data_IF_984081728032
#
_entry.id   IF_984081728032
#
_cell.length_a   1.000
_cell.length_b   1.000
_cell.length_c   1.000
_cell.angle_alpha   90.00
_cell.angle_beta   90.00
_cell.angle_gamma   90.00
#
_symmetry.space_group_name_H-M   'P 1'
#
loop_
_entity.id
_entity.type
_entity.pdbx_description
1 polymer ?
#
# COMPACT_ATOMS: atom_id res chain seq x y z
N UNK A 1 17.31 12.32 12.82
CA UNK A 1 16.65 12.68 11.23
C UNK A 1 16.85 10.81 10.33
N UNK A 2 15.98 11.06 9.90
CA UNK A 2 15.93 9.61 9.18
C UNK A 2 16.93 10.12 7.73
N UNK A 3 17.99 8.80 7.35
CA UNK A 3 18.72 8.85 6.56
C UNK A 3 17.39 7.96 5.20
N UNK A 4 17.54 9.26 4.24
CA UNK A 4 16.73 8.17 3.10
C UNK A 4 17.42 7.56 2.06
N UNK A 5 16.66 7.02 1.60
CA UNK A 5 16.62 5.68 0.25
C UNK A 5 17.49 4.35 0.68
N UNK A 6 17.79 4.16 2.02
CA UNK A 6 18.39 3.04 2.29
C UNK A 6 17.80 1.98 2.55
N UNK A 7 16.52 1.76 2.10
CA UNK A 7 15.61 0.33 2.15
C UNK A 7 15.48 0.06 0.43
N UNK A 8 14.79 -1.07 -0.07
CA UNK A 8 15.22 -1.98 -0.78
C UNK A 8 13.52 -2.94 -0.89
N UNK A 9 13.14 -3.42 -1.51
CA UNK A 9 12.38 -4.33 -1.54
C UNK A 9 12.43 -5.81 -2.29
N UNK A 10 12.07 -6.51 -1.46
CA UNK A 10 12.72 -7.99 -1.71
C UNK A 10 11.09 -9.09 -1.78
N UNK A 11 11.59 -10.15 -2.79
CA UNK A 11 10.83 -11.07 -2.23
C UNK A 11 10.93 -12.20 -1.93
N UNK A 12 10.87 -13.06 -1.14
CA UNK A 12 11.45 -14.63 -0.42
C UNK A 12 10.54 -15.36 -1.42
N UNK A 13 11.44 -16.76 -2.05
CA UNK A 13 10.79 -17.77 -3.04
C UNK A 13 10.55 -18.95 -1.83
N UNK A 14 9.21 -19.66 -2.09
CA UNK A 14 9.49 -20.93 -1.65
C UNK A 14 10.60 -21.87 -1.78
N UNK A 15 11.74 -21.66 -2.68
CA UNK A 15 12.74 -22.33 -2.56
C UNK A 15 13.75 -21.38 -1.42
N UNK A 16 13.26 -20.76 -0.53
CA UNK A 16 13.94 -19.69 0.26
C UNK A 16 14.80 -18.50 -0.29
N UNK A 17 15.33 -18.65 -1.86
CA UNK A 17 16.02 -17.59 -2.71
C UNK A 17 14.91 -16.31 -2.27
N UNK A 18 15.75 -15.19 -2.35
CA UNK A 18 15.59 -13.86 -2.24
C UNK A 18 15.76 -13.23 -3.23
N UNK A 19 15.15 -12.36 -3.72
CA UNK A 19 15.67 -11.49 -4.99
C UNK A 19 14.73 -10.02 -4.59
N UNK A 20 15.86 -9.85 -4.60
CA UNK A 20 15.85 -7.82 -4.47
C UNK A 20 15.40 -6.99 -6.12
N UNK A 21 14.41 -6.83 -5.98
CA UNK A 21 13.19 -5.79 -7.03
C UNK A 21 14.05 -5.10 -7.45
N UNK A 22 14.69 -3.60 -6.19
CA UNK A 22 14.70 -2.43 -6.58
C UNK A 22 15.22 -1.56 -5.27
N UNK A 23 15.84 -0.40 -5.53
CA UNK A 23 16.33 0.18 -4.08
C UNK A 23 15.98 1.55 -4.06
N UNK A 24 16.32 2.16 -2.95
CA UNK A 24 16.11 3.13 -3.00
C UNK A 24 15.23 4.17 -2.35
N UNK A 25 14.65 2.60 -1.56
CA UNK A 25 13.12 3.20 -1.13
C UNK A 25 13.61 4.09 0.40
N UNK A 26 13.13 4.64 0.77
CA UNK A 26 12.09 5.44 1.85
C UNK A 26 12.31 4.81 3.22
N UNK A 27 11.03 4.20 3.17
CA UNK A 27 9.82 3.56 4.09
C UNK A 27 9.09 2.51 3.29
N UNK A 28 9.50 1.19 3.22
CA UNK A 28 8.50 -0.07 2.33
C UNK A 28 7.11 -0.06 3.60
N UNK A 29 6.10 0.02 2.96
CA UNK A 29 5.10 -0.27 3.30
C UNK A 29 3.96 -0.96 2.91
N UNK A 30 2.80 -0.54 2.51
CA UNK A 30 2.02 -1.50 1.90
C UNK A 30 1.63 -2.10 0.31
N UNK A 31 1.17 -3.21 0.43
CA UNK A 31 1.68 -3.93 -0.70
C UNK A 31 0.22 -4.96 -1.14
N UNK A 32 -0.36 -4.78 -2.37
CA UNK A 32 -0.94 -5.96 -2.71
C UNK A 32 -0.98 -6.07 -4.02
N UNK A 33 -1.91 -6.92 -4.87
CA UNK A 33 -2.02 -7.51 -6.13
C UNK A 33 -3.53 -7.16 -6.60
N UNK A 34 -3.68 -6.98 -7.99
CA UNK A 34 -4.71 -6.65 -8.37
C UNK A 34 -5.05 -8.40 -8.77
N UNK A 35 -6.61 -8.20 -8.68
CA UNK A 35 -7.47 -9.62 -8.39
C UNK A 35 -6.78 -10.37 -9.82
N UNK A 36 -6.70 -9.59 -11.00
CA UNK A 36 -6.44 -10.57 -12.07
C UNK A 36 -4.87 -10.84 -12.35
N UNK A 37 -3.87 -10.97 -11.29
CA UNK A 37 -2.65 -10.87 -10.84
C UNK A 37 -2.01 -10.05 -12.03
N UNK A 38 -2.13 -8.89 -12.42
CA UNK A 38 -0.95 -8.49 -13.26
C UNK A 38 -0.93 -7.07 -13.11
N UNK A 39 -1.27 -6.35 -11.53
CA UNK A 39 -0.79 -5.07 -11.59
C UNK A 39 -0.41 -5.40 -10.01
N UNK A 40 0.99 -4.73 -9.55
CA UNK A 40 1.15 -5.18 -8.31
C UNK A 40 1.10 -3.67 -7.88
N UNK A 41 0.94 -3.37 -6.44
CA UNK A 41 0.47 -1.87 -6.08
C UNK A 41 1.57 -2.04 -4.77
N UNK A 42 2.47 -0.84 -4.69
CA UNK A 42 3.10 -0.47 -3.83
C UNK A 42 3.43 0.95 -2.80
N UNK A 43 3.41 1.02 -1.79
CA UNK A 43 3.66 2.26 -0.93
C UNK A 43 4.94 2.16 -0.66
N UNK A 44 5.96 3.35 -0.79
CA UNK A 44 6.90 3.96 -0.18
C UNK A 44 6.63 4.81 0.64
N UNK A 45 6.61 4.74 1.86
CA UNK A 45 5.85 5.76 2.65
C UNK A 45 6.09 7.84 2.38
N UNK A 46 7.16 7.78 1.94
CA UNK A 46 7.88 9.26 2.41
C UNK A 46 7.56 9.60 0.76
N UNK A 47 7.33 8.52 -0.18
CA UNK A 47 6.98 8.81 -1.95
C UNK A 47 5.70 9.76 -1.68
N UNK A 48 4.85 9.89 -0.65
CA UNK A 48 3.47 10.42 -0.80
C UNK A 48 2.90 9.76 -2.05
N UNK A 49 2.86 8.64 -2.41
CA UNK A 49 1.98 8.28 -3.51
C UNK A 49 1.89 6.66 -3.53
N UNK A 50 0.78 5.94 -4.04
CA UNK A 50 0.57 4.55 -4.25
C UNK A 50 1.25 4.56 -5.77
N UNK A 51 2.26 3.37 -5.64
CA UNK A 51 2.62 2.96 -6.95
C UNK A 51 1.97 2.26 -7.41
N UNK A 52 1.50 1.96 -9.27
CA UNK A 52 1.47 0.16 -9.55
C UNK A 52 2.76 0.00 -10.63
N UNK A 53 3.01 -1.21 -10.72
CA UNK A 53 3.89 -1.78 -11.61
C UNK A 53 3.00 -3.02 -12.62
N UNK A 54 3.39 -3.35 -13.58
CA UNK A 54 3.01 -4.39 -14.17
C UNK A 54 3.74 -5.67 -13.53
N UNK A 55 2.51 -6.58 -13.09
CA UNK A 55 3.06 -8.21 -12.62
C UNK A 55 3.00 -9.27 -13.57
N UNK A 56 4.27 -9.62 -13.80
CA UNK A 56 4.02 -11.05 -14.14
C UNK A 56 4.78 -12.49 -13.46
N UNK A 57 2.85 -13.18 -13.40
CA UNK A 57 2.79 -14.11 -12.32
C UNK A 57 3.86 -15.14 -12.96
N UNK A 58 4.32 -15.67 -14.20
CA UNK A 58 5.18 -17.13 -14.53
C UNK A 58 6.22 -16.71 -14.40
N UNK A 59 6.95 -15.38 -14.16
CA UNK A 59 8.21 -14.85 -13.86
C UNK A 59 8.75 -14.07 -12.97
N UNK A 60 7.41 -13.65 -12.42
CA UNK A 60 7.02 -13.76 -10.94
C UNK A 60 8.10 -12.09 -11.04
N UNK A 61 8.21 -10.81 -11.96
CA UNK A 61 8.89 -9.96 -12.11
C UNK A 61 7.59 -8.55 -12.18
N UNK A 62 8.35 -7.62 -11.46
CA UNK A 62 7.48 -6.08 -11.59
C UNK A 62 8.28 -5.48 -12.77
N UNK A 63 8.09 -4.68 -13.14
CA UNK A 63 8.13 -3.87 -14.36
C UNK A 63 7.31 -2.50 -14.67
N UNK A 64 7.55 -1.37 -15.15
CA UNK A 64 7.11 -0.06 -15.77
C UNK A 64 6.09 0.66 -14.16
N UNK A 65 6.86 0.93 -13.47
CA UNK A 65 6.43 1.58 -11.58
C UNK A 65 5.91 3.08 -12.52
N UNK A 66 5.04 2.94 -11.84
CA UNK A 66 4.38 4.45 -12.72
C UNK A 66 3.07 4.97 -10.89
N UNK A 67 3.10 6.23 -10.82
CA UNK A 67 2.01 6.68 -9.83
C UNK A 67 0.86 6.27 -9.95
N UNK A 68 0.16 5.73 -9.01
CA UNK A 68 -1.39 5.50 -9.61
C UNK A 68 -2.29 6.87 -8.87
N UNK A 69 -1.30 6.69 -7.37
CA UNK A 69 -2.53 8.00 -6.87
C UNK A 69 -1.36 8.51 -5.88
N UNK A 70 -1.44 9.79 -5.73
CA UNK A 70 -0.58 10.70 -5.14
C UNK A 70 -1.64 11.28 -3.77
N UNK A 71 -1.20 11.23 -2.77
CA UNK A 71 -1.74 11.64 -1.47
C UNK A 71 -2.27 13.35 -1.20
N UNK A 72 -3.05 13.63 -1.40
CA UNK A 72 -3.60 14.55 -0.36
C UNK A 72 -3.03 15.25 0.30
N UNK A 73 -2.62 16.74 1.28
CA UNK A 73 -1.97 16.96 2.22
C UNK A 73 -2.78 16.45 3.97
N UNK A 74 -4.01 16.74 3.93
CA UNK A 74 -4.88 15.86 4.64
C UNK A 74 -4.96 14.37 4.58
N UNK A 75 -4.28 13.30 3.92
CA UNK A 75 -4.39 12.30 3.94
C UNK A 75 -2.76 11.69 4.46
N UNK A 76 -2.51 12.93 4.62
CA UNK A 76 -0.80 12.53 5.16
C UNK A 76 0.44 11.60 4.42
N UNK A 77 0.31 10.51 5.18
CA UNK A 77 1.78 9.61 5.34
C UNK A 77 1.24 8.26 4.69
N UNK A 78 0.67 7.84 3.45
CA UNK A 78 0.62 5.69 3.19
C UNK A 78 1.24 5.21 3.54
N UNK A 79 0.44 4.51 4.60
CA UNK A 79 1.09 3.59 5.14
C UNK A 79 0.49 1.85 4.70
N UNK A 80 0.04 1.32 5.40
CA UNK A 80 -0.23 -0.22 4.98
C UNK A 80 -1.58 -0.34 3.89
N UNK A 81 -2.04 -1.02 3.72
CA UNK A 81 -2.70 -1.26 2.18
C UNK A 81 -3.64 -3.16 2.02
N UNK A 82 -4.70 -2.71 1.70
CA UNK A 82 -5.06 -4.03 1.04
C UNK A 82 -6.21 -3.94 0.09
N UNK A 83 -6.05 -4.59 -0.73
CA UNK A 83 -7.58 -4.71 -1.99
C UNK A 83 -8.83 -5.12 -1.51
N UNK A 84 -9.54 -4.99 -2.23
CA UNK A 84 -11.19 -5.37 -2.00
C UNK A 84 -11.39 -6.52 -2.58
N UNK A 85 -12.70 -7.26 -2.61
CA UNK A 85 -13.43 -7.95 -3.59
C UNK A 85 -13.78 -7.47 -5.29
N UNK A 86 -13.75 -5.80 -5.20
CA UNK A 86 -14.45 -5.00 -6.54
C UNK A 86 -12.82 -4.27 -6.88
N UNK A 87 -11.72 -4.68 -6.58
CA UNK A 87 -10.23 -4.56 -7.31
C UNK A 87 -10.14 -3.48 -6.63
N UNK A 88 -10.60 -2.37 -5.62
CA UNK A 88 -10.30 -1.07 -4.88
C UNK A 88 -9.45 -1.44 -4.00
N UNK A 89 -8.92 0.05 -3.74
CA UNK A 89 -7.22 -0.32 -2.67
C UNK A 89 -7.65 0.36 -1.40
N UNK A 90 -7.49 0.36 0.00
CA UNK A 90 -8.08 0.60 1.28
C UNK A 90 -6.63 0.74 1.68
N UNK A 91 -6.03 2.19 1.81
CA UNK A 91 -5.06 2.68 2.36
C UNK A 91 -4.67 3.19 3.76
N UNK A 92 -3.89 3.15 4.55
CA UNK A 92 -4.17 3.62 5.87
C UNK A 92 -3.25 4.93 6.01
N UNK A 93 -4.05 5.80 6.30
CA UNK A 93 -3.23 7.51 6.37
C UNK A 93 -2.68 7.82 7.70
N UNK A 94 -1.35 7.33 7.77
CA UNK A 94 -1.06 7.19 9.59
C UNK A 94 -0.75 8.73 9.60
N UNK A 95 -1.26 9.30 10.82
CA UNK A 95 -1.10 10.89 11.17
C UNK A 95 -2.30 11.87 10.44
N UNK A 96 -3.39 10.94 9.34
CA UNK A 96 -4.53 11.49 8.63
C UNK A 96 -5.41 10.70 9.49
N UNK A 97 -5.73 10.10 10.55
CA UNK A 97 -6.95 9.65 11.30
C UNK A 97 -7.81 9.00 10.09
N UNK A 98 -7.22 8.27 9.12
CA UNK A 98 -8.27 7.84 7.99
C UNK A 98 -8.06 6.48 7.67
N UNK A 99 -8.80 6.23 6.95
CA UNK A 99 -8.66 5.14 5.30
C UNK A 99 -9.57 5.09 4.67
N UNK A 100 -8.67 5.19 3.46
CA UNK A 100 -9.14 6.40 2.10
C UNK A 100 -9.25 4.78 1.43
N UNK A 101 -10.20 4.70 0.00
CA UNK A 101 -10.62 4.00 -0.68
C UNK A 101 -10.51 4.68 -2.09
N UNK A 102 -9.58 3.57 -2.82
CA UNK A 102 -8.81 4.47 -4.14
C UNK A 102 -9.37 3.41 -5.37
N UNK A 103 -9.53 3.88 -6.72
CA UNK A 103 -10.19 2.81 -7.40
C UNK A 103 -8.55 2.78 -8.60
N UNK A 104 -8.01 1.94 -8.81
CA UNK A 104 -6.68 2.01 -9.83
C UNK A 104 -7.05 2.08 -11.13
N UNK A 105 -8.10 2.02 -11.45
CA UNK A 105 -8.37 2.00 -13.09
C UNK A 105 -8.57 3.76 -13.15
N UNK A 106 -9.13 4.42 -12.57
CA UNK A 106 -9.19 6.14 -12.54
C UNK A 106 -8.36 6.68 -12.10
N UNK A 107 -7.36 6.26 -11.23
CA UNK A 107 -6.41 7.04 -10.27
C UNK A 107 -7.34 7.91 -9.16
N UNK A 108 -8.53 7.68 -8.80
CA UNK A 108 -9.29 8.50 -7.76
C UNK A 108 -9.82 8.16 -6.74
N UNK A 109 -9.18 8.54 -5.49
CA UNK A 109 -10.44 8.43 -4.16
C UNK A 109 -11.83 8.48 -4.51
N UNK A 110 -12.47 7.33 -4.13
CA UNK A 110 -13.62 7.04 -4.50
C UNK A 110 -14.84 7.02 -2.49
N UNK A 111 -13.82 6.82 -2.05
CA UNK A 111 -14.31 6.83 0.21
C UNK A 111 -13.30 7.57 0.26
N UNK A 112 -14.00 8.12 1.76
CA UNK A 112 -12.98 8.23 3.21
C UNK A 112 -13.73 7.61 4.34
N UNK A 113 -13.12 6.90 5.21
CA UNK A 113 -13.39 6.57 6.57
C UNK A 113 -12.56 6.87 7.25
N UNK A 114 -12.96 7.83 8.32
CA UNK A 114 -12.33 8.43 9.50
C UNK A 114 -12.56 7.67 10.53
N UNK A 115 -11.43 7.89 11.50
CA UNK A 115 -11.02 7.33 12.57
C UNK A 115 -10.66 7.99 13.72
N UNK A 116 -11.32 7.98 15.13
CA UNK A 116 -11.51 7.97 16.34
C UNK A 116 -9.46 8.34 16.91
N UNK A 117 -8.98 8.05 16.03
CA UNK A 117 -7.42 7.85 16.05
C UNK A 117 -6.50 8.62 14.92
N UNK A 118 -5.57 9.15 15.29
CA UNK A 118 -4.85 9.87 14.54
C UNK A 118 -3.89 8.61 13.26
N UNK A 119 -2.91 8.18 14.56
CA UNK A 119 -1.40 6.94 13.99
C UNK A 119 -2.68 5.71 13.32
N UNK A 120 -3.10 5.44 12.15
CA UNK A 120 -3.66 4.71 11.61
C UNK A 120 -3.09 4.07 10.60
N UNK A 121 -2.29 3.06 10.81
CA UNK A 121 -1.12 2.03 10.28
C UNK A 121 -1.41 1.11 9.36
N UNK A 122 -2.64 0.30 9.33
CA UNK A 122 -2.91 -0.67 8.32
C UNK A 122 -4.02 -1.03 8.20
N UNK A 123 -4.65 -1.89 7.55
CA UNK A 123 -6.22 -2.21 7.32
C UNK A 123 -6.22 -3.50 6.64
N UNK A 124 -7.31 -4.57 6.58
CA UNK A 124 -7.12 -5.72 6.06
C UNK A 124 -8.69 -6.22 6.05
N UNK A 125 -8.94 -6.93 5.59
CA UNK A 125 -10.29 -7.73 5.51
C UNK A 125 -10.20 -9.25 6.23
N UNK A 126 -11.10 -9.28 7.29
CA UNK A 126 -11.41 -10.60 7.72
C UNK A 126 -12.46 -11.60 7.16
N UNK A 127 -11.67 -12.54 6.88
CA UNK A 127 -12.94 -13.65 6.41
C UNK A 127 -14.31 -13.57 7.51
N UNK A 128 -15.46 -13.45 6.36
CA UNK A 128 -16.91 -13.97 7.23
C UNK A 128 -16.80 -12.32 8.33
N UNK A 129 -16.37 -11.60 8.70
CA UNK A 129 -16.99 -10.52 9.18
C UNK A 129 -17.36 -9.46 8.19
N UNK A 130 -17.10 -9.65 7.01
CA UNK A 130 -18.10 -8.21 6.33
C UNK A 130 -17.54 -6.84 6.08
N UNK A 131 -16.62 -6.65 7.16
CA UNK A 131 -15.65 -5.40 7.75
C UNK A 131 -14.57 -5.50 7.74
N UNK A 132 -13.76 -4.00 7.06
CA UNK A 132 -12.77 -3.96 7.03
C UNK A 132 -11.67 -3.86 8.83
N UNK A 133 -10.44 -4.48 8.92
CA UNK A 133 -10.10 -4.25 10.28
C UNK A 133 -9.10 -3.27 10.28
N UNK A 134 -8.50 -2.74 10.91
CA UNK A 134 -7.63 -1.91 10.94
C UNK A 134 -6.91 -1.57 12.71
N UNK A 135 -5.12 -1.47 12.14
CA UNK A 135 -4.48 -1.33 13.05
C UNK A 135 -4.13 0.14 13.11
N UNK A 136 -3.53 0.44 14.84
CA UNK A 136 -3.30 1.97 14.71
C UNK A 136 -2.17 1.79 16.10
N UNK A 137 -1.11 2.87 15.96
CA UNK A 137 -0.57 3.02 16.66
C UNK A 137 -0.56 3.57 18.20
N UNK A 138 -0.64 2.99 19.16
CA UNK A 138 -1.26 4.09 20.20
C UNK A 138 -0.09 5.37 20.65
N UNK A 139 -0.29 6.09 21.39
CA UNK A 139 0.64 6.87 21.46
C UNK A 139 1.14 7.31 22.98
N UNK A 140 1.34 6.28 23.33
CA UNK A 140 2.18 5.94 24.56
C UNK A 140 3.44 6.81 24.45
#
# INVERSE_FOLDING_TARGET
MLEKHQGDLYTLFPDHSVVKHFDQVDISNGLDWSLDHKTFFYIDSLSYSVDAFDYDLQTEKISNRRSMYKLEKEETIPDGMCIDTEGKLWVACYDGGRVIRLDPETGKRIQTVKLPVDKTTSCCFAPGSGGLMMTVRSTD
#
